data_IF_701680969144
#
_entry.id   IF_701680969144
#
_cell.length_a   1.000
_cell.length_b   1.000
_cell.length_c   1.000
_cell.angle_alpha   90.00
_cell.angle_beta   90.00
_cell.angle_gamma   90.00
#
_symmetry.space_group_name_H-M   'P 1'
#
loop_
_entity.id
_entity.type
_entity.pdbx_description
1 polymer ?
#
# COMPACT_ATOMS: atom_id res chain seq x y z
N UNK A 1 50.84 -1.37 33.30
CA UNK A 1 49.23 -1.79 33.37
C UNK A 1 48.81 -0.49 32.43
N UNK A 2 48.19 -0.99 31.04
CA UNK A 2 47.66 -0.14 30.17
C UNK A 2 46.20 -0.44 29.93
N UNK A 3 45.65 1.24 29.93
CA UNK A 3 43.73 0.62 30.17
C UNK A 3 43.85 0.90 28.80
N UNK A 4 43.29 -0.25 27.72
CA UNK A 4 42.63 -0.38 26.27
C UNK A 4 41.31 0.63 26.47
N UNK A 5 41.36 2.15 26.09
CA UNK A 5 39.56 2.23 25.50
C UNK A 5 39.12 1.35 24.69
N UNK A 6 38.35 0.54 25.23
CA UNK A 6 37.48 0.54 23.85
C UNK A 6 36.73 1.66 23.10
N UNK A 7 37.09 1.89 21.63
CA UNK A 7 36.79 2.92 20.40
C UNK A 7 35.52 2.54 19.83
N UNK A 8 34.34 2.82 20.81
CA UNK A 8 32.94 2.94 20.64
C UNK A 8 32.82 2.84 18.70
N UNK A 9 32.74 1.91 18.06
CA UNK A 9 32.06 1.93 16.77
C UNK A 9 30.53 1.21 17.03
N UNK A 10 29.61 1.83 18.02
CA UNK A 10 28.08 2.04 17.49
C UNK A 10 27.79 2.13 16.29
N UNK A 11 27.61 1.47 15.19
CA UNK A 11 26.83 1.66 14.21
C UNK A 11 25.59 2.23 14.25
N UNK A 12 25.59 3.47 13.86
CA UNK A 12 24.45 4.72 14.21
C UNK A 12 23.60 4.04 13.10
N UNK A 13 22.16 2.60 14.09
CA UNK A 13 20.80 2.60 13.33
C UNK A 13 20.07 3.65 12.93
N UNK A 14 20.55 4.07 11.85
CA UNK A 14 19.54 4.99 11.46
C UNK A 14 18.62 3.97 11.05
N UNK A 15 17.47 3.70 11.54
CA UNK A 15 16.38 2.82 11.18
C UNK A 15 16.26 2.47 9.90
N UNK A 16 16.13 1.46 9.18
CA UNK A 16 15.60 2.19 7.57
C UNK A 16 14.67 2.50 7.87
N UNK A 17 13.91 3.59 7.30
CA UNK A 17 12.45 3.72 7.17
C UNK A 17 11.88 2.92 6.22
N UNK A 18 11.13 1.71 7.31
CA UNK A 18 10.37 1.08 6.60
C UNK A 18 8.85 1.62 6.64
N UNK A 19 9.07 2.74 6.65
CA UNK A 19 7.68 3.45 7.10
C UNK A 19 6.63 3.82 5.41
N UNK A 20 7.32 3.39 4.91
CA UNK A 20 6.42 2.90 3.41
C UNK A 20 6.16 1.61 3.43
N UNK A 21 6.50 0.83 4.18
CA UNK A 21 5.61 -0.30 4.52
C UNK A 21 3.98 -0.72 5.14
N UNK A 22 4.16 0.67 5.85
CA UNK A 22 2.72 0.22 6.31
C UNK A 22 2.08 1.81 5.99
N UNK A 23 2.63 2.54 4.94
CA UNK A 23 1.68 3.80 4.55
C UNK A 23 0.80 3.72 3.60
N UNK A 24 0.25 1.90 3.04
CA UNK A 24 -0.22 1.87 1.85
C UNK A 24 -1.67 1.53 2.62
N UNK A 25 -2.62 1.91 2.54
CA UNK A 25 -4.52 1.31 2.71
C UNK A 25 -4.62 -0.26 2.56
N UNK A 26 -4.96 -0.64 3.54
CA UNK A 26 -5.46 -1.76 3.59
C UNK A 26 -6.73 -2.16 2.70
N UNK A 27 -7.70 -3.18 2.78
CA UNK A 27 -8.91 -3.07 2.57
C UNK A 27 -10.04 -3.00 3.65
N UNK A 28 -9.77 -3.23 4.51
CA UNK A 28 -10.59 -2.16 5.12
C UNK A 28 -10.46 -1.06 5.88
N UNK A 29 -9.00 -0.31 5.73
CA UNK A 29 -8.94 1.45 5.91
C UNK A 29 -9.19 1.66 4.77
N UNK A 30 -9.35 1.10 3.10
CA UNK A 30 -9.64 2.12 1.96
C UNK A 30 -11.60 1.89 2.20
N UNK A 31 -11.53 0.70 2.69
CA UNK A 31 -13.33 0.53 2.78
C UNK A 31 -13.76 1.43 3.74
N UNK A 32 -13.48 2.08 4.75
CA UNK A 32 -13.38 2.82 5.97
C UNK A 32 -13.53 4.46 5.62
N UNK A 33 -12.15 4.81 4.68
CA UNK A 33 -12.10 6.02 4.02
C UNK A 33 -13.54 6.49 2.94
N UNK A 34 -13.81 5.34 1.94
CA UNK A 34 -14.92 5.74 1.23
C UNK A 34 -16.00 5.25 1.64
N UNK A 35 -16.32 4.66 3.09
CA UNK A 35 -17.72 4.92 3.75
C UNK A 35 -17.75 6.34 3.78
N UNK A 36 -17.18 6.40 5.08
CA UNK A 36 -17.16 7.84 5.22
C UNK A 36 -17.27 9.32 4.19
N UNK A 37 -16.95 9.40 3.04
CA UNK A 37 -16.58 9.72 2.06
C UNK A 37 -17.99 9.82 1.40
N UNK A 38 -18.59 8.68 0.72
CA UNK A 38 -20.12 7.87 0.05
C UNK A 38 -21.17 8.30 1.24
N UNK A 39 -20.69 8.13 2.41
CA UNK A 39 -22.00 8.89 3.36
C UNK A 39 -21.99 10.48 2.99
N UNK A 40 -21.36 11.32 3.04
CA UNK A 40 -21.51 12.85 2.54
C UNK A 40 -21.62 12.77 1.49
N UNK A 41 -21.59 12.40 0.33
CA UNK A 41 -21.76 12.31 -0.99
C UNK A 41 -22.84 11.61 -1.89
N UNK A 42 -24.24 11.69 -1.22
CA UNK A 42 -24.61 11.15 -1.50
C UNK A 42 -24.92 9.28 -1.01
N UNK A 43 -24.77 8.49 -0.52
CA UNK A 43 -24.59 7.46 -0.09
C UNK A 43 -24.36 6.43 -0.96
N UNK A 44 -24.11 6.63 -1.73
CA UNK A 44 -23.98 5.01 -2.90
C UNK A 44 -22.66 5.84 -4.13
N UNK A 45 -21.96 4.79 -4.37
CA UNK A 45 -20.69 5.68 -5.51
C UNK A 45 -21.07 3.94 -6.68
N UNK A 46 -20.77 4.59 -7.64
CA UNK A 46 -20.70 3.12 -9.19
C UNK A 46 -19.00 3.11 -8.96
N UNK A 47 -18.82 1.73 -9.01
CA UNK A 47 -17.19 1.68 -9.90
C UNK A 47 -17.14 2.33 -10.57
N UNK A 48 -17.31 2.80 -11.55
CA UNK A 48 -16.78 3.71 -12.71
C UNK A 48 -16.43 5.10 -12.04
N UNK A 49 -17.35 5.39 -11.32
CA UNK A 49 -17.14 6.62 -10.50
C UNK A 49 -15.86 6.92 -9.55
N UNK A 50 -15.49 5.76 -9.68
CA UNK A 50 -14.24 5.27 -8.42
C UNK A 50 -12.67 6.08 -9.43
N UNK A 51 -12.76 5.69 -10.67
CA UNK A 51 -11.78 6.52 -11.64
C UNK A 51 -11.57 8.15 -11.43
N UNK A 52 -12.84 8.69 -11.31
CA UNK A 52 -12.84 10.17 -11.17
C UNK A 52 -12.45 10.59 -9.90
N UNK A 53 -12.76 9.34 -8.75
CA UNK A 53 -12.23 10.13 -7.45
C UNK A 53 -10.50 9.72 -7.19
N UNK A 54 -10.30 8.72 -8.09
CA UNK A 54 -9.11 8.50 -7.76
C UNK A 54 -8.23 8.75 -8.46
N UNK A 55 -7.91 10.07 -9.66
CA UNK A 55 -7.15 10.95 -10.31
C UNK A 55 -8.02 12.05 -9.84
N UNK A 56 -8.61 12.26 -8.55
CA UNK A 56 -9.32 13.57 -7.89
C UNK A 56 -9.99 14.58 -9.45
N UNK A 57 -10.50 13.73 -10.33
CA UNK A 57 -11.07 14.73 -11.56
C UNK A 57 -11.77 16.46 -11.41
N UNK A 58 -12.36 16.21 -9.95
CA UNK A 58 -13.50 17.19 -9.49
C UNK A 58 -12.21 18.08 -8.63
N UNK A 59 -11.08 17.82 -8.56
CA UNK A 59 -10.38 18.72 -7.87
C UNK A 59 -10.44 18.97 -6.29
N UNK A 60 -12.00 18.36 -5.47
CA UNK A 60 -12.01 18.37 -4.21
C UNK A 60 -11.97 17.19 -3.44
N UNK A 61 -11.88 15.90 -4.17
CA UNK A 61 -11.16 14.74 -3.66
C UNK A 61 -10.17 14.69 -2.75
N UNK A 62 -10.34 14.59 -1.75
CA UNK A 62 -9.10 14.43 -0.37
C UNK A 62 -7.96 13.05 -0.66
N UNK A 63 -7.40 13.64 -0.70
CA UNK A 63 -5.87 12.41 -0.89
C UNK A 63 -6.27 10.92 -0.82
N UNK A 64 -6.58 11.16 1.00
CA UNK A 64 -6.93 9.47 1.04
C UNK A 64 -7.92 8.77 0.74
N UNK A 65 -9.12 9.75 0.12
CA UNK A 65 -9.91 8.84 -0.69
C UNK A 65 -9.86 8.66 -2.03
N UNK A 66 -8.60 9.40 -2.74
CA UNK A 66 -8.35 8.87 -4.10
C UNK A 66 -7.28 7.78 -3.72
N UNK A 67 -6.21 8.04 -2.93
CA UNK A 67 -6.28 6.82 -2.57
C UNK A 67 -7.12 5.44 -2.54
N UNK A 68 -8.08 5.63 -1.51
CA UNK A 68 -9.27 4.05 -1.31
C UNK A 68 -9.64 3.70 -2.23
N UNK A 69 -10.42 4.59 -3.55
CA UNK A 69 -10.53 4.65 -4.81
C UNK A 69 -9.55 4.23 -5.37
N UNK A 70 -8.75 4.20 -5.87
CA UNK A 70 -7.52 3.88 -6.22
C UNK A 70 -6.84 2.46 -5.77
N UNK A 71 -7.17 2.00 -4.85
CA UNK A 71 -7.47 0.46 -3.97
C UNK A 71 -7.93 -0.11 -4.62
N UNK A 72 -9.50 -0.09 -4.61
CA UNK A 72 -10.48 -0.38 -4.99
C UNK A 72 -10.61 -0.65 -6.45
N UNK A 73 -10.31 0.68 -7.29
CA UNK A 73 -9.81 -0.46 -8.62
C UNK A 73 -8.59 -0.99 -8.98
N UNK A 74 -7.55 -1.18 -7.92
CA UNK A 74 -6.65 -2.05 -8.36
C UNK A 74 -6.86 -3.52 -7.78
N UNK A 75 -7.91 -3.28 -6.80
CA UNK A 75 -8.59 -4.67 -6.34
C UNK A 75 -10.37 -4.90 -6.57
N UNK A 76 -10.16 -5.53 -7.73
CA UNK A 76 -12.06 -5.32 -8.75
C UNK A 76 -12.40 -6.52 -7.78
N UNK A 77 -11.63 -7.47 -7.57
CA UNK A 77 -12.58 -8.34 -6.31
C UNK A 77 -13.08 -7.93 -5.02
N UNK A 78 -12.12 -7.10 -4.80
CA UNK A 78 -12.47 -6.68 -3.29
C UNK A 78 -13.72 -5.82 -3.55
N UNK A 79 -14.13 -5.06 -4.41
CA UNK A 79 -15.06 -4.04 -4.73
C UNK A 79 -16.02 -4.76 -4.83
N UNK A 80 -16.13 -6.05 -5.61
CA UNK A 80 -16.93 -6.76 -6.15
C UNK A 80 -17.64 -7.51 -4.50
N UNK A 81 -16.81 -7.98 -3.92
CA UNK A 81 -17.32 -9.18 -2.57
C UNK A 81 -17.79 -7.48 -1.64
N UNK A 82 -17.68 -6.00 -2.07
CA UNK A 82 -18.13 -5.03 -0.82
C UNK A 82 -19.90 -5.00 -1.41
N UNK A 83 -19.57 -4.71 -2.98
CA UNK A 83 -20.72 -4.15 -3.64
C UNK A 83 -21.85 -5.71 -3.11
N UNK A 84 -21.32 -6.89 -3.08
CA UNK A 84 -22.51 -7.93 -3.14
C UNK A 84 -22.89 -8.21 -1.58
N UNK A 85 -22.19 -7.62 -0.31
CA UNK A 85 -22.64 -7.87 0.98
C UNK A 85 -24.20 -7.43 1.28
N UNK A 86 -24.78 -7.29 0.68
CA UNK A 86 -26.17 -6.54 0.74
C UNK A 86 -27.31 -7.98 -0.45
N UNK A 87 -26.52 -7.48 -1.61
CA UNK A 87 -27.19 -8.46 -2.71
C UNK A 87 -26.15 -9.11 -3.31
N UNK A 88 -26.47 -10.42 -3.93
CA UNK A 88 -25.45 -10.74 -4.86
C UNK A 88 -25.79 -10.56 -6.05
N UNK A 89 -26.25 -9.72 -6.91
CA UNK A 89 -26.48 -9.27 -8.04
C UNK A 89 -25.38 -7.90 -8.10
N UNK A 90 -24.29 -8.45 -8.11
CA UNK A 90 -23.51 -6.92 -8.99
C UNK A 90 -24.07 -6.46 -9.84
N UNK A 91 -24.21 -4.51 -9.73
CA UNK A 91 -24.81 -3.77 -10.86
C UNK A 91 -23.93 -2.73 -10.39
N UNK A 92 -22.62 -2.96 -10.21
CA UNK A 92 -21.74 -1.94 -9.94
C UNK A 92 -21.86 -0.85 -9.16
N UNK A 93 -22.82 -0.75 -8.11
CA UNK A 93 -23.27 0.14 -7.48
C UNK A 93 -22.78 -0.13 -6.04
N UNK A 94 -22.21 0.71 -4.95
CA UNK A 94 -22.05 0.18 -3.58
C UNK A 94 -22.33 1.33 -2.98
N UNK A 95 -23.53 1.29 -1.45
CA UNK A 95 -23.93 1.88 -0.68
C UNK A 95 -22.84 1.88 0.88
N UNK A 96 -22.79 3.08 1.17
CA UNK A 96 -21.97 3.65 1.96
C UNK A 96 -21.72 2.51 3.34
N UNK A 97 -22.86 1.35 4.13
CA UNK A 97 -23.11 0.29 4.29
C UNK A 97 -22.40 -0.68 4.18
N UNK A 98 -22.13 -1.07 2.96
CA UNK A 98 -21.21 -2.28 2.37
C UNK A 98 -19.88 -1.77 2.59
N UNK A 99 -19.39 -0.39 2.45
CA UNK A 99 -18.17 0.06 2.63
C UNK A 99 -18.05 -0.01 4.18
N UNK A 100 -18.63 0.64 5.20
CA UNK A 100 -18.86 0.21 6.36
C UNK A 100 -18.51 -1.05 7.16
N UNK A 101 -19.12 -2.14 6.83
CA UNK A 101 -19.11 -3.33 6.50
C UNK A 101 -17.99 -4.19 6.47
N UNK A 102 -17.73 -3.90 5.18
CA UNK A 102 -15.85 -4.08 4.84
C UNK A 102 -15.19 -3.93 5.76
N UNK A 103 -15.33 -2.40 6.31
CA UNK A 103 -14.16 -1.91 6.98
C UNK A 103 -14.35 -2.90 8.34
N UNK A 104 -15.36 -3.23 8.95
CA UNK A 104 -15.80 -4.54 10.17
C UNK A 104 -14.94 -5.23 10.21
N UNK A 105 -14.27 -5.72 8.94
CA UNK A 105 -14.17 -7.16 8.55
C UNK A 105 -15.30 -8.12 7.58
N UNK A 106 -16.43 -7.31 7.28
CA UNK A 106 -17.02 -7.98 6.06
C UNK A 106 -16.62 -9.02 5.42
N UNK A 107 -15.66 -8.42 4.63
CA UNK A 107 -14.65 -9.20 3.55
C UNK A 107 -14.23 -10.45 4.18
N UNK A 108 -14.31 -10.50 5.13
CA UNK A 108 -13.55 -11.76 5.55
C UNK A 108 -12.05 -12.67 4.62
N UNK A 109 -11.74 -13.53 3.97
CA UNK A 109 -10.55 -14.09 3.54
C UNK A 109 -10.27 -13.06 2.20
N UNK A 110 -11.49 -12.88 1.27
CA UNK A 110 -11.13 -11.99 0.50
C UNK A 110 -10.41 -10.63 0.48
N UNK A 111 -10.73 -9.68 1.63
CA UNK A 111 -9.80 -8.79 2.02
C UNK A 111 -8.35 -9.22 2.82
N UNK A 112 -8.36 -10.49 3.17
CA UNK A 112 -7.20 -10.64 3.75
C UNK A 112 -6.13 -11.43 3.01
N UNK A 113 -6.72 -11.37 1.47
CA UNK A 113 -5.59 -12.24 0.50
C UNK A 113 -5.61 -11.15 -0.23
N UNK A 114 -6.05 -9.81 -0.78
CA UNK A 114 -5.70 -8.62 -1.25
C UNK A 114 -4.89 -8.29 -0.51
N UNK A 115 -5.10 -7.95 0.64
CA UNK A 115 -4.40 -7.38 1.74
C UNK A 115 -2.94 -8.32 1.52
N UNK A 116 -2.60 -9.24 1.39
CA UNK A 116 -1.78 -10.20 1.37
C UNK A 116 -0.83 -10.10 0.03
N UNK A 117 -1.79 -10.16 -1.14
CA UNK A 117 -0.88 -10.27 -2.37
C UNK A 117 -0.35 -8.55 -2.58
N UNK A 118 -1.06 -7.62 -2.08
CA UNK A 118 0.10 -6.29 -1.90
C UNK A 118 0.98 -6.24 -1.08
N UNK A 119 0.87 -6.78 0.07
CA UNK A 119 2.33 -7.25 0.95
C UNK A 119 3.46 -7.89 0.16
N UNK A 120 3.45 -8.90 -0.39
CA UNK A 120 3.87 -10.06 -1.28
C UNK A 120 4.68 -8.99 -2.55
N UNK A 121 3.75 -8.38 -3.39
CA UNK A 121 4.07 -7.68 -4.27
C UNK A 121 4.80 -6.81 -4.14
N UNK A 122 4.54 -5.86 -2.61
CA UNK A 122 5.92 -5.12 -2.58
C UNK A 122 7.41 -5.43 -2.26
N UNK A 123 7.30 -7.17 -1.59
CA UNK A 123 8.41 -7.76 -0.69
C UNK A 123 8.66 -7.69 -2.40
N UNK A 124 8.30 -8.57 -3.49
CA UNK A 124 9.05 -8.59 -4.83
C UNK A 124 10.05 -7.52 -5.42
N UNK A 125 8.92 -6.06 -5.33
CA UNK A 125 9.65 -5.11 -5.82
C UNK A 125 10.97 -4.57 -4.81
N UNK A 126 10.70 -4.64 -3.76
CA UNK A 126 12.05 -4.40 -2.65
C UNK A 126 13.05 -5.49 -2.88
N UNK A 127 12.65 -6.41 -3.37
CA UNK A 127 13.85 -7.71 -3.12
C UNK A 127 14.88 -7.67 -4.69
N UNK A 128 13.94 -6.51 -5.55
CA UNK A 128 15.08 -6.36 -6.54
C UNK A 128 15.67 -5.22 -6.49
N UNK A 129 15.11 -4.37 -5.75
CA UNK A 129 15.54 -3.00 -5.16
C UNK A 129 17.20 -3.43 -4.63
N UNK A 130 16.51 -4.18 -3.71
CA UNK A 130 18.04 -4.91 -2.51
C UNK A 130 19.18 -5.08 -3.65
N UNK A 131 18.71 -6.41 -4.55
CA UNK A 131 19.44 -6.90 -5.44
C UNK A 131 20.10 -5.88 -6.32
N UNK A 132 20.02 -5.02 -6.91
CA UNK A 132 19.96 -4.17 -7.77
C UNK A 132 21.06 -3.03 -7.16
N UNK A 133 20.82 -2.60 -5.88
CA UNK A 133 21.56 -1.94 -5.19
C UNK A 133 23.00 -2.44 -4.27
N UNK A 134 22.96 -3.78 -4.10
CA UNK A 134 24.19 -4.85 -3.75
C UNK A 134 24.62 -5.15 -4.78
N UNK A 135 24.74 -4.94 -6.35
CA UNK A 135 24.73 -5.23 -7.58
C UNK A 135 26.10 -3.76 -7.70
N UNK A 136 25.62 -2.97 -7.76
CA UNK A 136 25.85 -1.15 -7.99
C UNK A 136 27.38 -1.37 -6.95
N UNK A 137 26.66 -1.70 -5.54
CA UNK A 137 27.59 -1.48 -4.65
C UNK A 137 28.82 -2.31 -4.90
N UNK A 138 28.93 -3.83 -4.77
CA UNK A 138 30.11 -4.31 -5.30
C UNK A 138 30.53 -4.10 -6.64
N UNK A 139 30.18 -3.50 -7.76
CA UNK A 139 30.90 -3.10 -9.02
C UNK A 139 31.56 -2.21 -8.76
N UNK A 140 31.05 -1.26 -7.81
CA UNK A 140 31.84 0.34 -7.14
C UNK A 140 32.86 -0.07 -6.57
N UNK A 141 32.40 -0.75 -5.49
CA UNK A 141 33.92 -1.75 -4.60
C UNK A 141 35.08 -1.96 -4.91
N UNK A 142 34.94 -3.27 -6.81
CA UNK A 142 35.71 -3.70 -7.10
C UNK A 142 36.53 -2.85 -7.68
N UNK A 143 35.76 -1.69 -8.63
CA UNK A 143 36.37 -0.92 -9.47
C UNK A 143 37.42 -0.06 -8.60
N UNK A 144 36.91 0.40 -7.45
CA UNK A 144 38.35 1.30 -6.62
C UNK A 144 38.88 0.34 -6.31
N UNK A 145 38.99 -0.40 -6.05
CA UNK A 145 39.85 -1.39 -5.31
C UNK A 145 40.80 -2.62 -6.80
N UNK A 146 40.67 -2.02 -7.83
CA UNK A 146 41.49 -2.36 -9.05
C UNK A 146 43.39 -1.61 -8.50
N UNK A 147 44.40 -2.90 -8.67
CA UNK A 147 45.97 -2.15 -8.17
C UNK A 147 45.99 -1.82 -9.64
N UNK A 148 47.18 -0.44 -9.09
CA UNK A 148 47.27 -0.09 -10.38
C UNK A 148 48.70 -1.01 -10.94
N UNK A 149 48.02 -1.11 -12.83
CA UNK A 149 48.96 -1.92 -13.27
C UNK A 149 50.13 -1.49 -13.52
N UNK A 150 51.45 -2.08 -12.83
CA UNK A 150 52.43 -1.57 -13.48
C UNK A 150 53.37 -2.47 -14.24
#
# INVERSE_FOLDING_TARGET
MSTISATGNTPSNAAPSFSTFEDRLTSSQSSQLLADYVKAHGGAVYKRDLEALASNAGGDTPPQVSAAASYMLSHPDVYTAIETLDNPNADGLSGHWNFADAANGALGSTGALADLKDVFDRAIASSAEITKLTTEKKTGLDATKQRPQN
#
